data_IF_289872251130
#
_entry.id   IF_289872251130
#
_cell.length_a   1.000
_cell.length_b   1.000
_cell.length_c   1.000
_cell.angle_alpha   90.00
_cell.angle_beta   90.00
_cell.angle_gamma   90.00
#
_symmetry.space_group_name_H-M   'P 1'
#
loop_
_entity.id
_entity.type
_entity.pdbx_description
1 polymer ?
#
# COMPACT_ATOMS: atom_id res chain seq x y z
N UNK A 1 31.02 -5.12 7.30
CA UNK A 1 29.72 -5.63 8.04
C UNK A 1 28.45 -4.33 7.70
N UNK A 2 28.86 -2.71 7.80
CA UNK A 2 28.24 -1.93 7.98
C UNK A 2 27.22 -1.53 6.39
N UNK A 3 28.59 -1.62 5.33
CA UNK A 3 27.70 -2.10 4.07
C UNK A 3 26.89 -2.57 3.23
N UNK A 4 27.02 -4.33 4.14
CA UNK A 4 26.14 -4.92 3.95
C UNK A 4 24.93 -4.95 4.61
N UNK A 5 24.80 -4.22 5.85
CA UNK A 5 23.72 -3.87 6.76
C UNK A 5 23.08 -3.12 5.76
N UNK A 6 23.63 -2.19 5.96
CA UNK A 6 22.88 -1.11 4.78
C UNK A 6 22.06 -1.78 3.72
N UNK A 7 22.80 -2.37 2.41
CA UNK A 7 22.34 -3.02 1.68
C UNK A 7 21.09 -4.21 1.45
N UNK A 8 21.45 -4.62 2.82
CA UNK A 8 20.35 -5.47 3.26
C UNK A 8 19.31 -4.93 3.40
N UNK A 9 19.54 -3.86 4.33
CA UNK A 9 18.37 -3.31 4.70
C UNK A 9 17.62 -2.15 3.64
N UNK A 10 18.40 -1.82 2.63
CA UNK A 10 17.57 -0.77 1.86
C UNK A 10 16.59 -1.97 0.33
N UNK A 11 17.09 -3.35 0.82
CA UNK A 11 16.56 -4.04 -0.27
C UNK A 11 15.61 -4.67 0.56
N UNK A 12 15.23 -5.43 1.50
CA UNK A 12 14.21 -5.54 2.59
C UNK A 12 13.10 -4.25 2.37
N UNK A 13 13.73 -3.26 2.49
CA UNK A 13 12.79 -1.78 3.11
C UNK A 13 11.80 -1.62 1.31
N UNK A 14 12.89 -1.83 0.49
CA UNK A 14 12.33 -1.19 -1.22
C UNK A 14 11.63 -2.34 -1.67
N UNK A 15 11.83 -4.06 -1.35
CA UNK A 15 11.35 -4.76 -1.63
C UNK A 15 9.54 -4.99 -0.97
N UNK A 16 9.22 -4.28 0.38
CA UNK A 16 8.35 -4.00 1.04
C UNK A 16 7.13 -3.26 0.37
N UNK A 17 7.83 -2.26 0.37
CA UNK A 17 7.05 -0.98 -0.66
C UNK A 17 7.00 -1.30 -1.78
N UNK A 18 7.36 -2.05 -2.87
CA UNK A 18 7.23 -1.73 -4.12
C UNK A 18 6.09 -3.01 -4.38
N UNK A 19 5.62 -3.92 -3.05
CA UNK A 19 5.31 -4.84 -2.62
C UNK A 19 3.45 -4.39 -2.12
N UNK A 20 3.65 -3.40 -1.64
CA UNK A 20 2.63 -2.74 -1.25
C UNK A 20 2.14 -1.75 -2.07
N UNK A 21 2.67 -1.30 -3.17
CA UNK A 21 2.40 -0.18 -4.48
C UNK A 21 1.53 -1.07 -5.05
N UNK A 22 1.98 -2.51 -5.34
CA UNK A 22 2.03 -3.28 -6.02
C UNK A 22 0.34 -3.67 -5.68
N UNK A 23 0.31 -3.69 -4.51
CA UNK A 23 -1.06 -4.15 -4.02
C UNK A 23 -2.42 -3.51 -3.62
N UNK A 24 -1.52 -1.96 -3.66
CA UNK A 24 -2.30 -0.78 -3.57
C UNK A 24 -2.72 -0.47 -4.80
N UNK A 25 -2.26 0.01 -6.42
CA UNK A 25 -3.44 0.04 -7.41
C UNK A 25 -4.08 -1.44 -7.79
N UNK A 26 -3.41 -2.21 -7.73
CA UNK A 26 -4.37 -3.54 -8.19
C UNK A 26 -5.79 -3.91 -7.34
N UNK A 27 -5.61 -3.40 -5.89
CA UNK A 27 -6.51 -3.62 -5.13
C UNK A 27 -7.63 -2.10 -5.30
N UNK A 28 -7.61 -0.91 -5.62
CA UNK A 28 -7.85 0.12 -6.06
C UNK A 28 -8.49 0.15 -7.33
N UNK A 29 -8.22 -0.71 -8.54
CA UNK A 29 -8.89 -1.48 -9.18
C UNK A 29 -10.19 -2.01 -9.24
N UNK A 30 -10.18 -2.98 -8.51
CA UNK A 30 -11.47 -3.30 -7.87
C UNK A 30 -12.27 -2.85 -7.07
N UNK A 31 -11.94 -1.52 -6.48
CA UNK A 31 -12.84 -0.48 -5.87
C UNK A 31 -13.11 0.26 -6.79
N UNK A 32 -12.51 1.07 -7.56
CA UNK A 32 -12.58 1.74 -8.75
C UNK A 32 -14.23 1.01 -9.27
N UNK A 33 -13.91 -0.14 -9.99
CA UNK A 33 -15.03 -1.27 -10.93
C UNK A 33 -16.05 -0.98 -10.28
N UNK A 34 -16.26 -1.09 -8.75
CA UNK A 34 -17.68 -1.63 -8.03
C UNK A 34 -18.06 -0.04 -7.53
N UNK A 35 -17.05 1.06 -7.32
CA UNK A 35 -17.96 2.34 -7.27
C UNK A 35 -18.60 2.82 -8.38
N UNK A 36 -18.14 2.84 -9.64
CA UNK A 36 -18.44 3.17 -10.95
C UNK A 36 -19.78 2.45 -11.00
N UNK A 37 -20.08 0.78 -10.67
CA UNK A 37 -20.82 0.19 -10.74
C UNK A 37 -22.59 0.81 -9.48
N UNK A 38 -22.11 1.53 -8.44
CA UNK A 38 -22.61 1.46 -7.78
C UNK A 38 -23.30 3.22 -8.07
N UNK A 39 -22.17 4.02 -8.60
CA UNK A 39 -22.48 5.91 -8.26
C UNK A 39 -22.13 6.44 -9.63
N UNK A 40 -22.07 5.76 -10.59
CA UNK A 40 -21.87 6.09 -12.25
C UNK A 40 -21.42 8.05 -12.07
N UNK A 41 -22.84 8.44 -11.53
CA UNK A 41 -22.47 9.96 -11.37
C UNK A 41 -21.59 10.80 -10.64
N UNK A 42 -21.22 10.10 -9.58
CA UNK A 42 -20.25 10.15 -8.37
C UNK A 42 -19.11 11.07 -9.05
N UNK A 43 -18.60 11.19 -9.68
CA UNK A 43 -17.83 11.49 -11.04
C UNK A 43 -16.64 12.31 -10.21
N UNK A 44 -16.72 12.93 -8.93
CA UNK A 44 -15.80 13.82 -8.39
C UNK A 44 -15.07 12.57 -7.33
N UNK A 45 -15.42 11.61 -7.14
CA UNK A 45 -15.51 10.43 -5.95
C UNK A 45 -14.43 9.57 -7.24
N UNK A 46 -15.24 9.12 -8.39
CA UNK A 46 -14.25 8.33 -9.43
C UNK A 46 -13.50 9.04 -9.88
N UNK A 47 -13.50 9.91 -9.83
CA UNK A 47 -11.60 11.20 -10.18
C UNK A 47 -10.44 11.09 -9.36
N UNK A 48 -11.39 10.75 -8.01
CA UNK A 48 -10.13 11.02 -6.67
C UNK A 48 -9.37 9.57 -6.46
N UNK A 49 -10.48 8.49 -6.57
CA UNK A 49 -10.17 7.14 -6.85
C UNK A 49 -9.20 6.90 -7.87
N UNK A 50 -9.12 7.12 -9.15
CA UNK A 50 -8.60 7.19 -10.39
C UNK A 50 -6.99 7.57 -9.79
N UNK A 51 -7.39 9.11 -9.37
CA UNK A 51 -6.00 9.66 -8.97
C UNK A 51 -5.41 8.63 -8.15
N UNK A 52 -5.87 8.53 -7.00
CA UNK A 52 -5.19 7.74 -6.19
C UNK A 52 -4.61 6.59 -6.76
N UNK A 53 -4.95 5.81 -7.55
CA UNK A 53 -4.94 4.38 -8.48
C UNK A 53 -3.44 4.88 -9.36
N UNK A 54 -3.24 5.92 -9.82
CA UNK A 54 -2.58 6.31 -10.79
C UNK A 54 -0.90 6.76 -9.93
N UNK A 55 -1.10 7.29 -9.06
CA UNK A 55 -0.47 7.63 -8.05
C UNK A 55 0.33 6.49 -6.97
N UNK A 56 -0.18 5.39 -7.00
CA UNK A 56 0.26 4.15 -6.25
C UNK A 56 0.98 3.64 -7.06
N UNK A 57 0.64 3.34 -8.70
CA UNK A 57 1.21 3.11 -10.04
C UNK A 57 2.51 3.61 -10.44
N UNK A 58 2.47 4.85 -9.71
CA UNK A 58 3.63 5.52 -10.71
C UNK A 58 4.58 5.60 -9.27
N UNK A 59 3.98 5.39 -7.86
CA UNK A 59 5.56 5.01 -6.92
C UNK A 59 5.79 3.40 -7.38
N UNK A 60 4.69 2.43 -7.35
CA UNK A 60 5.52 0.96 -7.55
C UNK A 60 6.66 1.30 -9.04
N UNK A 61 6.36 1.73 -10.34
CA UNK A 61 7.28 2.11 -11.46
C UNK A 61 8.00 2.82 -11.00
N UNK A 62 8.54 3.83 -9.62
CA UNK A 62 9.61 4.79 -9.21
C UNK A 62 10.44 3.45 -8.33
N UNK A 63 10.09 2.97 -7.63
CA UNK A 63 10.74 1.46 -6.94
C UNK A 63 11.10 0.34 -7.38
N UNK A 64 10.50 -0.14 -8.64
CA UNK A 64 10.79 -0.53 -9.69
C UNK A 64 12.02 -0.05 -10.82
N UNK A 65 11.74 0.92 -10.77
CA UNK A 65 13.27 1.65 -11.24
C UNK A 65 14.06 1.38 -10.46
N UNK A 66 13.98 1.59 -9.16
CA UNK A 66 15.46 2.02 -8.50
C UNK A 66 16.07 0.75 -8.23
N UNK A 67 15.49 -0.75 -8.36
CA UNK A 67 15.82 -1.98 -8.42
C UNK A 67 16.39 -2.39 -9.77
N UNK A 68 15.51 -1.98 -11.08
CA UNK A 68 16.40 -2.10 -12.44
C UNK A 68 17.88 -1.31 -11.99
N UNK A 69 17.91 0.10 -11.64
CA UNK A 69 19.28 0.66 -12.18
C UNK A 69 20.20 0.20 -10.97
N UNK A 70 20.12 -1.19 -10.27
CA UNK A 70 20.90 -1.51 -9.20
C UNK A 70 20.81 -2.95 -9.96
N UNK A 71 20.16 -3.19 -11.07
CA UNK A 71 20.47 -4.94 -11.77
C UNK A 71 20.38 -5.90 -10.42
N UNK A 72 19.00 -5.44 -9.82
CA UNK A 72 18.36 -6.70 -8.77
C UNK A 72 16.94 -6.72 -8.83
N UNK A 73 16.71 -7.90 -8.88
CA UNK A 73 15.08 -8.16 -8.67
C UNK A 73 14.62 -8.00 -6.99
N UNK A 74 13.33 -7.16 -7.05
CA UNK A 74 13.24 -7.30 -5.10
C UNK A 74 13.50 -8.44 -4.57
N UNK A 75 12.91 -8.57 -3.06
CA UNK A 75 13.18 -9.95 -2.31
C UNK A 75 11.25 -10.57 -2.30
N UNK A 76 11.41 -11.64 -2.61
CA UNK A 76 10.45 -12.01 -2.34
C UNK A 76 9.82 -11.96 -1.48
N UNK A 77 8.79 -10.92 -1.04
CA UNK A 77 7.81 -10.57 -0.07
C UNK A 77 6.63 -11.39 -0.25
N UNK A 78 5.76 -12.04 1.02
CA UNK A 78 4.26 -12.27 0.71
C UNK A 78 3.44 -11.02 1.63
N UNK A 79 2.46 -11.33 1.21
CA UNK A 79 0.74 -10.61 1.59
C UNK A 79 0.96 -10.80 3.84
N UNK A 80 1.91 -11.49 4.22
CA UNK A 80 2.30 -10.91 5.64
C UNK A 80 2.76 -10.02 5.78
N UNK A 81 3.46 -9.06 4.98
CA UNK A 81 4.29 -7.79 4.79
C UNK A 81 3.25 -6.71 4.24
N UNK A 82 1.67 -7.16 3.28
CA UNK A 82 1.12 -6.06 3.13
C UNK A 82 -0.05 -5.58 4.34
N UNK A 83 0.16 -4.38 4.26
CA UNK A 83 -0.24 -3.85 5.75
C UNK A 83 -2.21 -3.65 5.24
N UNK A 84 -2.46 -3.45 4.13
CA UNK A 84 -3.93 -3.47 3.90
C UNK A 84 -4.63 -4.57 3.73
N UNK A 85 -3.38 -6.10 3.02
CA UNK A 85 -3.98 -7.63 3.24
C UNK A 85 -3.80 -7.95 4.55
N UNK A 86 -3.86 -7.53 5.72
CA UNK A 86 -3.45 -8.16 6.99
C UNK A 86 -5.07 -6.85 7.46
N UNK A 87 -4.78 -5.81 7.56
CA UNK A 87 -6.07 -4.67 7.84
C UNK A 87 -7.29 -5.79 7.33
N UNK A 88 -7.74 -5.82 5.75
CA UNK A 88 -9.01 -6.39 5.30
C UNK A 88 -8.63 -7.64 6.08
N UNK A 89 -7.66 -8.61 6.18
CA UNK A 89 -7.95 -9.77 7.31
C UNK A 89 -8.56 -10.05 8.17
N UNK A 90 -8.23 -8.91 9.16
CA UNK A 90 -8.67 -8.78 9.84
C UNK A 90 -9.85 -8.48 10.43
N UNK A 91 -10.32 -7.21 10.02
CA UNK A 91 -11.57 -6.76 9.54
C UNK A 91 -12.66 -7.11 8.99
N UNK A 92 -12.79 -8.27 7.54
CA UNK A 92 -13.52 -8.50 7.13
C UNK A 92 -13.82 -9.88 7.14
N UNK A 93 -12.66 -11.01 7.52
CA UNK A 93 -12.36 -12.16 8.05
C UNK A 93 -12.22 -13.17 6.76
N UNK A 94 -11.86 -12.34 5.55
CA UNK A 94 -11.57 -12.90 4.24
C UNK A 94 -10.14 -12.02 3.59
N UNK A 95 -9.64 -12.29 2.81
CA UNK A 95 -8.50 -12.06 2.45
C UNK A 95 -9.02 -10.91 1.33
N UNK A 96 -8.24 -9.68 0.81
CA UNK A 96 -8.81 -8.71 0.23
C UNK A 96 -8.38 -9.26 -1.39
N UNK A 97 -8.24 -10.33 -1.78
CA UNK A 97 -8.36 -11.25 -3.19
C UNK A 97 -9.59 -11.76 -2.98
N UNK A 98 -10.38 -12.13 -2.04
CA UNK A 98 -11.78 -12.80 -1.38
C UNK A 98 -12.84 -11.89 -1.61
N UNK A 99 -12.92 -10.55 -1.13
CA UNK A 99 -13.77 -9.64 -1.12
C UNK A 99 -14.79 -9.36 -2.09
N UNK A 100 -15.83 -9.68 -1.97
CA UNK A 100 -16.94 -9.36 -2.76
C UNK A 100 -16.98 -7.62 -2.86
N UNK A 101 -15.99 -6.66 -3.58
CA UNK A 101 -16.31 -5.65 -3.59
C UNK A 101 -17.65 -5.14 -4.25
N UNK A 102 -18.51 -5.87 -4.88
CA UNK A 102 -19.96 -5.56 -5.22
C UNK A 102 -20.63 -5.11 -4.24
N UNK A 103 -20.86 -6.63 -3.15
CA UNK A 103 -21.67 -6.63 -2.31
C UNK A 103 -20.91 -5.74 -0.77
N UNK A 104 -20.04 -5.55 -0.54
CA UNK A 104 -19.37 -4.40 0.01
C UNK A 104 -19.82 -2.97 -0.15
N UNK A 105 -19.70 -2.46 -1.45
CA UNK A 105 -20.21 -1.47 -2.00
C UNK A 105 -21.37 -1.08 -2.13
N UNK A 106 -22.60 -2.69 -2.58
CA UNK A 106 -23.64 -2.13 -2.00
C UNK A 106 -24.11 -1.89 -0.52
N UNK A 107 -23.58 -2.02 0.49
CA UNK A 107 -23.79 -1.55 1.85
C UNK A 107 -23.31 -0.98 2.45
N UNK A 108 -23.70 0.08 3.00
CA UNK A 108 -23.56 1.85 3.42
C UNK A 108 -22.40 1.03 4.54
N UNK A 109 -22.71 -0.23 5.59
CA UNK A 109 -21.93 -0.10 6.57
C UNK A 109 -20.60 -1.15 6.07
N UNK A 110 -20.42 -1.92 5.32
CA UNK A 110 -19.22 -2.18 4.63
C UNK A 110 -18.90 -1.24 3.96
N UNK A 111 -18.63 -0.49 2.58
CA UNK A 111 -18.61 0.70 2.34
C UNK A 111 -17.72 1.38 3.35
N UNK A 112 -18.04 2.01 4.29
CA UNK A 112 -17.87 2.61 5.61
C UNK A 112 -16.61 1.98 5.78
N UNK A 113 -16.79 1.24 6.37
CA UNK A 113 -15.83 0.55 7.25
C UNK A 113 -14.62 0.26 6.01
N UNK A 114 -14.64 -0.20 5.09
CA UNK A 114 -13.78 -0.04 4.06
C UNK A 114 -13.33 0.96 3.47
N UNK A 115 -13.78 2.38 4.06
CA UNK A 115 -12.99 3.49 3.47
C UNK A 115 -12.32 4.11 4.53
N UNK A 116 -13.16 3.57 6.13
CA UNK A 116 -11.99 3.95 7.21
C UNK A 116 -10.82 3.00 7.21
N UNK A 117 -10.59 1.45 6.64
CA UNK A 117 -9.65 0.78 6.58
C UNK A 117 -8.76 1.09 5.73
N UNK A 118 -9.16 2.14 4.43
CA UNK A 118 -8.25 2.30 3.78
C UNK A 118 -7.41 4.10 3.98
N UNK A 119 -8.56 4.65 4.76
CA UNK A 119 -7.85 5.86 5.45
C UNK A 119 -6.70 5.79 6.32
N UNK A 120 -7.01 5.07 7.49
CA UNK A 120 -6.01 4.19 8.19
C UNK A 120 -4.85 3.72 7.80
N UNK A 121 -4.79 2.99 6.53
CA UNK A 121 -3.54 2.59 6.04
C UNK A 121 -3.05 3.38 5.45
N UNK A 122 -3.17 4.57 4.62
CA UNK A 122 -2.71 5.67 3.98
C UNK A 122 -2.26 6.49 5.17
N UNK A 123 -2.85 6.81 5.95
CA UNK A 123 -2.07 8.10 6.87
C UNK A 123 -1.60 7.41 7.98
N UNK A 124 -1.38 5.89 8.12
CA UNK A 124 0.43 5.61 8.27
C UNK A 124 1.21 5.15 7.35
N UNK A 125 1.00 5.07 6.39
CA UNK A 125 1.74 5.04 5.04
C UNK A 125 2.37 6.27 4.68
N UNK A 126 1.92 7.52 5.20
CA UNK A 126 2.63 9.18 5.17
C UNK A 126 3.19 9.02 6.28
N UNK A 127 2.92 8.51 7.78
CA UNK A 127 3.86 8.58 9.09
C UNK A 127 4.96 7.96 8.76
N UNK A 128 4.75 6.71 8.25
CA UNK A 128 6.09 6.07 7.72
C UNK A 128 7.10 6.62 7.25
N UNK A 129 6.30 7.16 6.01
CA UNK A 129 7.50 7.73 5.18
C UNK A 129 8.53 9.13 5.43
N UNK A 130 7.76 10.11 6.28
CA UNK A 130 8.29 10.73 7.46
C UNK A 130 9.60 10.53 8.02
N UNK A 131 8.82 9.31 8.76
CA UNK A 131 10.00 8.53 9.37
C UNK A 131 11.27 8.26 8.90
N UNK A 132 11.46 7.78 7.70
CA UNK A 132 11.93 6.70 6.66
C UNK A 132 12.95 8.56 5.73
N UNK A 133 12.37 9.35 5.47
CA UNK A 133 12.77 11.03 4.94
C UNK A 133 14.32 11.60 6.03
N UNK A 134 13.72 10.73 7.42
CA UNK A 134 14.70 11.11 8.51
C UNK A 134 15.81 10.17 8.99
N UNK A 135 15.33 9.27 8.37
CA UNK A 135 16.02 7.72 8.69
C UNK A 135 17.81 7.70 8.16
N UNK A 136 18.96 7.64 8.80
CA UNK A 136 20.04 7.90 7.85
C UNK A 136 20.64 7.25 7.29
N UNK A 137 19.88 5.65 7.21
CA UNK A 137 20.15 4.65 5.76
C UNK A 137 19.65 5.47 4.69
N UNK A 138 18.17 5.77 4.56
CA UNK A 138 17.26 6.13 3.33
C UNK A 138 18.05 7.23 2.92
N UNK A 139 18.50 8.63 3.79
CA UNK A 139 19.33 9.83 3.36
C UNK A 139 20.64 9.88 2.98
N UNK A 140 21.19 8.30 2.75
CA UNK A 140 22.41 8.25 1.88
C UNK A 140 22.34 8.04 0.66
N UNK A 141 20.80 7.16 -0.02
CA UNK A 141 20.37 7.03 -1.48
C UNK A 141 19.52 8.10 -1.68
N UNK A 142 20.12 9.12 -2.86
CA UNK A 142 19.44 10.19 -3.25
C UNK A 142 18.50 9.96 -4.00
N UNK A 143 18.23 8.74 -4.70
CA UNK A 143 17.09 8.30 -5.58
C UNK A 143 16.13 7.73 -4.33
N UNK A 144 16.45 6.80 -3.73
CA UNK A 144 15.19 6.54 -2.26
C UNK A 144 14.51 8.06 -1.67
N UNK A 145 15.70 8.73 -1.55
CA UNK A 145 14.69 10.01 -1.20
C UNK A 145 14.01 11.18 -1.51
N UNK A 146 14.16 10.80 -3.02
CA UNK A 146 13.31 11.65 -4.29
C UNK A 146 12.33 11.23 -3.88
N UNK A 147 12.25 9.43 -3.82
CA UNK A 147 10.73 8.52 -3.70
C UNK A 147 10.14 9.01 -2.97
N UNK A 148 10.44 8.98 -1.42
CA UNK A 148 9.71 9.17 -0.73
C UNK A 148 9.62 10.84 -0.28
N UNK A 149 10.08 11.65 -1.07
CA UNK A 149 9.66 13.36 -1.33
C UNK A 149 8.40 13.04 -1.81
N UNK A 150 8.41 12.30 -2.95
CA UNK A 150 7.23 12.28 -3.83
C UNK A 150 6.10 11.44 -3.40
N UNK A 151 6.29 10.47 -2.82
CA UNK A 151 5.15 9.74 -2.09
C UNK A 151 4.80 10.47 -0.79
N UNK A 152 5.47 11.48 0.00
CA UNK A 152 5.00 11.94 0.73
C UNK A 152 3.86 13.36 0.26
N UNK A 153 4.40 13.47 -1.51
CA UNK A 153 3.37 15.06 -1.29
C UNK A 153 2.06 14.00 -1.70
N UNK A 154 2.30 13.16 -2.22
CA UNK A 154 0.60 12.43 -2.90
C UNK A 154 0.22 11.41 -1.87
N UNK A 155 0.68 11.26 -0.76
CA UNK A 155 0.01 10.49 0.08
C UNK A 155 -1.20 11.52 1.15
N UNK A 156 -1.42 12.60 0.83
CA UNK A 156 -2.59 12.94 1.80
C UNK A 156 -3.92 13.31 0.87
N UNK A 157 -3.53 12.71 -0.70
CA UNK A 157 -4.77 13.01 -1.31
C UNK A 157 -5.03 11.53 -1.51
N UNK A 158 -4.61 10.28 -1.06
CA UNK A 158 -5.02 9.26 -1.42
C UNK A 158 -5.98 8.88 -0.05
N UNK A 159 -6.06 9.48 1.21
CA UNK A 159 -7.00 9.32 2.51
C UNK A 159 -8.29 10.34 2.18
N UNK A 160 -7.70 11.56 1.67
CA UNK A 160 -8.63 12.80 1.23
C UNK A 160 -10.45 11.97 0.73
N UNK A 161 -10.25 11.18 -0.25
CA UNK A 161 -11.76 11.00 -0.67
C UNK A 161 -12.27 10.14 0.22
N UNK A 162 -11.73 9.01 0.87
CA UNK A 162 -12.49 8.80 1.63
C UNK A 162 -12.70 8.78 2.96
N UNK A 163 -12.07 10.28 3.66
CA UNK A 163 -12.52 10.78 4.73
C UNK A 163 -13.51 11.57 4.33
N UNK A 164 -13.33 12.42 2.92
CA UNK A 164 -14.48 13.48 2.26
C UNK A 164 -16.41 12.80 2.19
N UNK A 165 -16.14 11.04 1.98
CA UNK A 165 -17.14 10.41 2.08
C UNK A 165 -17.71 10.13 2.50
N UNK A 166 -16.75 9.46 3.90
CA UNK A 166 -16.98 9.45 5.10
C UNK A 166 -18.04 10.94 6.16
N UNK A 167 -17.26 11.65 5.76
CA UNK A 167 -18.22 13.03 6.35
C UNK A 167 -18.85 13.51 5.49
N UNK A 168 -19.28 13.68 4.86
CA UNK A 168 -20.40 13.89 3.80
C UNK A 168 -21.66 13.15 4.25
N UNK A 169 -21.35 12.09 4.87
CA UNK A 169 -22.63 10.57 4.74
C UNK A 169 -22.32 10.59 6.11
N UNK A 170 -22.22 11.10 7.35
CA UNK A 170 -22.41 11.65 8.49
C UNK A 170 -21.86 10.64 9.71
N UNK A 171 -20.99 10.09 8.93
CA UNK A 171 -20.48 8.80 9.33
C UNK A 171 -19.14 8.99 10.69
N UNK A 172 -18.41 8.23 11.45
CA UNK A 172 -18.46 8.21 12.55
C UNK A 172 -17.02 7.91 12.41
N UNK A 173 -15.91 8.99 12.72
CA UNK A 173 -14.53 8.60 12.90
C UNK A 173 -13.86 7.29 13.39
N UNK A 174 -12.54 6.76 12.95
CA UNK A 174 -12.34 5.25 13.22
C UNK A 174 -12.50 4.99 14.51
N UNK A 175 -13.07 3.81 14.54
CA UNK A 175 -12.86 3.25 15.93
C UNK A 175 -11.53 2.98 16.58
N UNK A 176 -11.84 3.10 17.86
CA UNK A 176 -10.61 2.71 19.04
C UNK A 176 -9.80 1.09 18.46
N UNK A 177 -11.04 0.58 18.20
CA UNK A 177 -10.25 -0.94 18.07
C UNK A 177 -9.76 -0.93 16.54
N UNK A 178 -10.06 -0.52 15.12
CA UNK A 178 -9.62 -0.22 14.01
C UNK A 178 -8.03 0.31 14.23
N UNK A 179 -8.19 1.60 14.73
CA UNK A 179 -6.51 1.80 15.44
C UNK A 179 -5.74 0.96 16.30
N UNK A 180 -6.25 0.29 16.93
CA UNK A 180 -5.85 -1.17 17.83
C UNK A 180 -4.84 -1.81 17.04
N UNK A 181 -6.01 -2.51 15.83
CA UNK A 181 -5.56 -3.25 15.13
C UNK A 181 -4.67 -2.80 13.87
N UNK A 182 -4.48 -1.81 13.67
CA UNK A 182 -3.73 -0.97 12.64
C UNK A 182 -2.74 -0.99 13.94
N UNK A 183 -2.37 -0.68 14.67
CA UNK A 183 -1.26 -0.45 15.51
C UNK A 183 -0.54 -1.84 15.76
N UNK A 184 -1.60 -3.42 15.90
CA UNK A 184 -1.15 -4.70 16.48
C UNK A 184 -0.25 -4.45 14.75
N UNK A 185 -0.61 -4.81 13.48
CA UNK A 185 -0.50 -5.37 12.46
C UNK A 185 0.53 -4.62 11.95
N UNK A 186 1.27 -3.09 12.56
CA UNK A 186 2.39 -2.10 12.07
C UNK A 186 3.36 -3.42 13.73
N UNK A 187 3.03 -3.61 14.65
CA UNK A 187 3.77 -3.99 15.40
C UNK A 187 4.73 -4.99 15.31
N UNK A 188 3.86 -6.51 14.39
CA UNK A 188 3.96 -7.52 13.74
C UNK A 188 4.80 -7.39 12.60
N UNK A 189 4.55 -6.23 12.01
CA UNK A 189 5.75 -6.48 10.92
C UNK A 189 6.92 -5.97 11.38
N UNK A 190 6.92 -4.63 12.48
CA UNK A 190 8.16 -4.20 12.77
C UNK A 190 9.26 -5.12 13.45
N UNK A 191 8.34 -6.02 14.48
CA UNK A 191 8.99 -6.47 15.56
C UNK A 191 9.38 -7.85 15.45
N UNK A 192 8.26 -8.20 14.33
CA UNK A 192 8.44 -9.79 14.12
C UNK A 192 9.20 -10.20 12.84
N UNK A 193 8.03 -9.65 11.66
CA UNK A 193 8.50 -9.97 10.31
C UNK A 193 9.82 -9.45 9.89
N UNK A 194 10.07 -8.06 10.09
CA UNK A 194 11.25 -7.53 9.52
C UNK A 194 12.12 -7.92 10.28
N UNK A 195 12.87 -8.18 11.45
CA UNK A 195 13.57 -8.78 12.12
C UNK A 195 13.75 -10.28 11.31
N UNK A 196 12.55 -11.08 11.44
CA UNK A 196 12.76 -12.48 10.66
C UNK A 196 13.76 -12.70 9.09
N UNK A 197 12.59 -11.50 8.65
CA UNK A 197 13.40 -11.79 7.26
C UNK A 197 14.65 -10.97 7.09
N UNK A 198 14.70 -9.54 8.09
CA UNK A 198 16.42 -9.39 7.84
C UNK A 198 17.16 -10.07 8.11
N UNK A 199 17.01 -11.17 8.86
CA UNK A 199 18.33 -12.34 9.51
C UNK A 199 18.00 -13.40 8.63
N UNK A 200 17.19 -13.40 8.05
CA UNK A 200 17.18 -14.52 6.73
C UNK A 200 17.95 -14.53 5.65
N UNK A 201 19.29 -15.40 5.63
CA UNK A 201 20.27 -14.98 4.47
C UNK A 201 19.49 -15.93 3.38
N UNK A 202 18.94 -16.95 2.83
CA UNK A 202 17.86 -17.63 2.14
C UNK A 202 16.98 -17.06 1.36
N UNK A 203 16.24 -15.78 1.74
CA UNK A 203 15.33 -14.77 1.25
C UNK A 203 15.99 -14.80 0.33
N UNK A 204 14.45 -15.79 -1.26
CA UNK A 204 15.21 -15.70 -2.82
C UNK A 204 14.80 -14.32 -3.16
N UNK A 205 15.70 -13.89 -4.71
CA UNK A 205 14.57 -12.58 -4.92
C UNK A 205 13.58 -13.15 -5.81
N UNK A 206 12.44 -12.77 -6.53
CA UNK A 206 11.49 -12.88 -7.19
C UNK A 206 12.39 -12.95 -8.94
N UNK A 207 11.57 -13.80 -9.28
CA UNK A 207 12.32 -13.99 -10.74
C UNK A 207 11.52 -13.14 -11.85
N UNK A 208 10.31 -12.59 -11.47
CA UNK A 208 9.84 -11.78 -12.03
C UNK A 208 9.22 -10.61 -11.34
N UNK A 209 8.68 -9.36 -12.01
CA UNK A 209 7.99 -8.52 -11.84
C UNK A 209 6.35 -8.91 -11.75
N UNK A 210 6.14 -7.97 -10.80
CA UNK A 210 4.60 -8.33 -10.47
C UNK A 210 3.63 -7.64 -11.26
N UNK A 211 3.97 -6.93 -11.91
CA UNK A 211 3.22 -6.03 -13.46
C UNK A 211 3.25 -6.80 -14.70
N UNK A 212 4.35 -8.22 -14.61
CA UNK A 212 4.99 -9.15 -16.24
C UNK A 212 3.57 -9.33 -16.50
N UNK A 213 2.42 -9.96 -15.30
CA UNK A 213 1.17 -10.55 -16.11
C UNK A 213 0.38 -9.67 -16.80
N UNK A 214 0.71 -8.61 -16.05
CA UNK A 214 -0.72 -7.15 -16.61
C UNK A 214 -0.17 -6.40 -17.69
N UNK A 215 0.92 -6.31 -18.37
CA UNK A 215 1.34 -6.02 -19.38
C UNK A 215 0.77 -6.62 -20.57
N UNK A 216 0.17 -7.73 -20.72
CA UNK A 216 -0.09 -8.85 -21.77
C UNK A 216 -1.48 -8.57 -21.62
N UNK A 217 -2.55 -7.96 -20.39
CA UNK A 217 -3.64 -7.31 -20.53
C UNK A 217 -4.27 -6.49 -21.16
N UNK A 218 -3.11 -5.04 -21.34
CA UNK A 218 -3.32 -3.91 -21.99
C UNK A 218 -3.00 -3.53 -23.50
N UNK A 219 -3.18 -5.05 -24.19
CA UNK A 219 -2.69 -5.10 -25.49
C UNK A 219 -4.14 -5.41 -26.29
N UNK A 220 -4.84 -5.49 -25.96
CA UNK A 220 -6.29 -6.17 -26.50
C UNK A 220 -7.62 -5.12 -26.84
#
# INVERSE_FOLDING_TARGET
MIAWFRRRYLDLLCSIYIYNEHRGYTSIDRVLEAVRARSPDDHALIAAIEQHRADEHKHYMMFKRWFELRGQMPLRVDRTCGHIDRFVEIMFRQTIDELDTSAIIARDDLFEKLCRVISLTEQRGFRQVEILLRHPLVRHDRALVRIFEVIHRDEPSHWAPYDGWLKAHGKRDPRWWERAVDGFIHSELLFFKLPVLFLNPWLRRRDDWADAGEAAAGAV
#
